data_IF_590677668689
#
_entry.id   IF_590677668689
#
_cell.length_a   1.000
_cell.length_b   1.000
_cell.length_c   1.000
_cell.angle_alpha   90.00
_cell.angle_beta   90.00
_cell.angle_gamma   90.00
#
_symmetry.space_group_name_H-M   'P 1'
#
loop_
_entity.id
_entity.type
_entity.pdbx_description
1 polymer ?
#
# COMPACT_ATOMS: atom_id res chain seq x y z
N UNK A 1 -22.44 10.82 -4.38
CA UNK A 1 -21.50 10.04 -3.88
C UNK A 1 -21.01 11.18 -3.28
N UNK A 2 -20.67 11.35 -1.50
CA UNK A 2 -20.12 12.22 -0.64
C UNK A 2 -18.62 12.69 -1.32
N UNK A 3 -18.34 14.01 -1.97
CA UNK A 3 -17.27 14.59 -2.09
C UNK A 3 -16.24 14.62 -0.79
N UNK A 4 -15.44 13.97 -0.84
CA UNK A 4 -14.27 14.36 0.10
C UNK A 4 -13.80 15.54 -0.26
N UNK A 5 -13.53 16.24 1.02
CA UNK A 5 -12.47 18.05 1.18
C UNK A 5 -11.36 17.45 2.11
N UNK A 6 -10.36 18.22 1.43
CA UNK A 6 -8.94 17.82 1.71
C UNK A 6 -8.63 19.71 2.54
N UNK A 7 -8.23 19.42 3.93
CA UNK A 7 -8.11 20.60 4.35
C UNK A 7 -6.47 20.61 4.74
N UNK A 8 -5.72 21.96 4.67
CA UNK A 8 -4.03 21.82 5.16
C UNK A 8 -4.03 21.15 7.06
N UNK A 9 -3.12 20.54 6.94
CA UNK A 9 -3.62 20.00 8.38
C UNK A 9 -2.90 21.08 9.40
N UNK A 10 -3.91 21.27 10.16
CA UNK A 10 -3.22 22.76 10.91
C UNK A 10 -2.76 22.31 12.79
N UNK A 11 -2.40 20.61 13.06
CA UNK A 11 -1.84 20.47 13.65
C UNK A 11 -0.26 20.52 13.62
N UNK A 12 0.26 20.49 14.62
CA UNK A 12 1.72 20.76 15.13
C UNK A 12 2.67 19.13 13.97
N UNK A 13 1.79 18.33 14.31
CA UNK A 13 2.22 16.77 13.42
C UNK A 13 1.16 16.45 12.63
N UNK A 14 1.51 16.05 11.32
CA UNK A 14 1.41 15.35 10.09
C UNK A 14 0.61 13.69 10.92
N UNK A 15 -0.75 14.09 10.25
CA UNK A 15 -1.57 12.33 10.54
C UNK A 15 -0.88 11.06 9.30
N UNK A 16 -0.09 10.52 10.32
CA UNK A 16 0.82 9.18 9.13
C UNK A 16 0.60 7.77 9.74
N UNK A 17 -1.02 7.62 10.41
CA UNK A 17 -1.13 6.82 10.17
C UNK A 17 -1.49 5.57 10.06
N UNK A 18 -1.62 5.90 8.22
CA UNK A 18 -1.44 5.34 7.13
C UNK A 18 -0.33 4.13 7.27
N UNK A 19 0.94 5.66 7.28
CA UNK A 19 2.35 4.81 6.68
C UNK A 19 2.66 3.60 7.80
N UNK A 20 2.63 3.99 9.07
CA UNK A 20 2.99 3.33 10.34
C UNK A 20 2.64 3.48 11.90
N UNK A 21 3.54 3.92 12.66
CA UNK A 21 3.11 3.36 14.10
C UNK A 21 4.64 4.13 14.57
N UNK A 22 4.59 5.21 15.85
CA UNK A 22 5.31 5.51 16.81
C UNK A 22 5.68 4.40 17.42
N UNK A 23 6.94 4.27 18.36
CA UNK A 23 7.36 3.65 19.57
C UNK A 23 6.59 4.37 20.50
N UNK A 24 6.72 3.75 21.40
CA UNK A 24 5.55 4.29 22.98
C UNK A 24 5.65 5.49 23.40
N UNK A 25 7.01 6.32 23.14
CA UNK A 25 7.11 7.72 23.48
C UNK A 25 6.59 8.76 22.40
N UNK A 26 6.16 7.90 21.36
CA UNK A 26 5.22 9.07 20.03
C UNK A 26 6.48 10.36 19.92
N UNK A 27 5.87 11.43 19.21
CA UNK A 27 6.89 12.51 18.13
C UNK A 27 7.14 13.51 19.69
N UNK A 28 8.81 13.37 19.46
CA UNK A 28 9.53 14.75 20.95
C UNK A 28 8.25 16.42 20.38
N UNK A 29 7.01 16.87 21.07
CA UNK A 29 7.17 18.09 21.28
C UNK A 29 7.78 18.72 22.27
N UNK A 30 8.03 19.69 22.82
CA UNK A 30 8.11 20.88 23.74
C UNK A 30 6.79 20.52 24.93
N UNK A 31 7.13 20.37 26.09
CA UNK A 31 5.93 20.49 27.06
C UNK A 31 4.97 20.96 27.22
N UNK A 32 4.75 22.10 26.03
CA UNK A 32 3.76 23.11 25.79
C UNK A 32 3.03 22.21 24.71
N UNK A 33 3.30 21.98 23.71
CA UNK A 33 2.47 21.06 22.67
C UNK A 33 2.16 20.23 22.81
N UNK A 34 0.82 20.28 22.69
CA UNK A 34 -0.40 18.61 22.62
C UNK A 34 -0.26 18.35 21.11
N UNK A 35 0.01 17.16 20.46
CA UNK A 35 -0.14 16.48 19.10
C UNK A 35 -1.56 17.22 18.63
N UNK A 36 -2.48 17.51 19.48
CA UNK A 36 -4.14 17.40 18.83
C UNK A 36 -4.34 18.65 19.21
N UNK A 37 -3.38 19.90 19.29
CA UNK A 37 -4.10 21.25 19.38
C UNK A 37 -4.06 21.99 18.54
N UNK A 38 -4.95 22.50 17.76
CA UNK A 38 -5.32 23.42 16.41
C UNK A 38 -4.57 24.53 16.69
N UNK A 39 -4.46 25.14 17.74
CA UNK A 39 -4.28 26.49 18.10
C UNK A 39 -2.84 26.78 18.89
N UNK A 40 -1.61 25.86 18.68
CA UNK A 40 -0.48 25.47 19.13
C UNK A 40 0.36 26.41 19.31
N UNK A 41 0.22 26.85 18.00
CA UNK A 41 1.34 28.08 17.54
C UNK A 41 1.32 29.52 18.27
N UNK A 42 -0.18 29.48 19.09
CA UNK A 42 -0.51 31.24 18.97
C UNK A 42 0.27 31.85 20.39
N UNK A 43 0.39 30.61 21.22
CA UNK A 43 1.37 30.50 22.59
C UNK A 43 2.87 30.12 22.62
N UNK A 44 3.42 30.14 21.18
CA UNK A 44 4.48 29.82 21.48
C UNK A 44 5.62 30.73 20.54
N UNK A 45 6.90 31.02 21.23
CA UNK A 45 7.77 31.86 19.89
C UNK A 45 8.30 31.57 18.71
N UNK A 46 9.08 32.04 17.92
CA UNK A 46 9.20 31.75 16.91
C UNK A 46 10.07 30.20 17.08
N UNK A 47 11.46 30.09 17.67
CA UNK A 47 11.83 28.67 17.97
C UNK A 47 11.43 27.47 18.27
N UNK A 48 10.30 28.09 19.30
CA UNK A 48 9.66 26.74 19.62
C UNK A 48 8.64 26.61 19.04
N UNK A 49 8.08 27.70 18.06
CA UNK A 49 7.39 26.46 16.80
C UNK A 49 8.05 26.16 16.13
N UNK A 50 9.34 26.28 15.21
CA UNK A 50 9.92 26.15 14.37
C UNK A 50 10.32 24.53 14.90
N UNK A 51 10.89 24.64 16.41
CA UNK A 51 10.85 22.94 16.78
C UNK A 51 9.77 21.86 16.98
N UNK A 52 8.67 22.90 17.53
CA UNK A 52 7.33 21.76 17.73
C UNK A 52 6.38 21.24 16.38
N UNK A 53 6.77 22.11 15.06
CA UNK A 53 6.17 21.65 13.80
C UNK A 53 7.07 20.31 13.25
N UNK A 54 6.17 19.68 13.18
CA UNK A 54 7.02 18.36 12.01
C UNK A 54 6.24 18.19 10.48
N UNK A 55 7.23 18.37 9.62
CA UNK A 55 6.89 18.13 8.50
C UNK A 55 6.79 16.43 8.13
N UNK A 56 6.42 16.17 6.98
CA UNK A 56 6.44 14.79 6.74
C UNK A 56 7.92 14.32 6.21
N UNK A 57 8.93 15.25 5.98
CA UNK A 57 9.99 14.36 5.72
C UNK A 57 10.49 14.15 6.98
N UNK A 58 10.23 15.20 8.20
CA UNK A 58 10.70 15.57 9.43
C UNK A 58 10.46 14.25 10.16
N UNK A 59 9.42 13.51 10.27
CA UNK A 59 8.68 12.66 10.92
C UNK A 59 9.37 11.46 10.07
N UNK A 60 9.16 11.33 8.81
CA UNK A 60 9.45 9.96 8.41
C UNK A 60 11.42 9.85 8.31
N UNK A 61 12.31 10.48 8.78
CA UNK A 61 13.76 10.36 9.34
C UNK A 61 13.71 10.13 10.84
N UNK A 62 12.66 10.38 11.22
CA UNK A 62 12.83 10.07 13.20
C UNK A 62 12.66 8.81 13.05
N UNK A 63 13.32 8.08 13.77
CA UNK A 63 13.97 6.82 14.04
C UNK A 63 12.79 5.97 14.95
N UNK A 64 12.00 7.17 15.81
CA UNK A 64 11.18 6.90 16.44
C UNK A 64 9.50 6.08 15.45
N UNK A 65 9.47 6.51 14.55
CA UNK A 65 8.52 6.32 13.67
C UNK A 65 8.72 5.09 12.76
N UNK A 66 8.07 3.83 13.03
CA UNK A 66 8.70 2.59 12.18
C UNK A 66 7.38 2.90 10.82
N UNK A 67 8.33 2.34 9.90
CA UNK A 67 7.25 2.10 8.36
C UNK A 67 7.25 1.20 8.07
N UNK A 68 6.53 0.31 8.28
CA UNK A 68 6.85 -1.51 7.56
C UNK A 68 6.55 -1.72 6.20
N UNK A 69 5.69 -0.59 5.98
CA UNK A 69 5.67 -0.95 3.63
C UNK A 69 6.31 -0.01 2.98
N UNK A 70 7.54 0.11 3.82
CA UNK A 70 8.97 0.96 2.64
C UNK A 70 8.98 -0.12 2.36
N UNK A 71 9.32 0.53 1.20
CA UNK A 71 10.32 -0.85 0.23
C UNK A 71 11.65 -0.13 0.26
N UNK A 72 12.56 -1.42 0.19
CA UNK A 72 13.69 -1.42 0.83
C UNK A 72 14.44 -1.33 -0.77
N UNK A 73 14.03 -2.13 -1.53
CA UNK A 73 14.85 -2.07 -2.77
C UNK A 73 14.18 -1.37 -4.00
N UNK A 74 15.10 -1.01 -5.20
CA UNK A 74 14.36 -1.04 -6.13
C UNK A 74 13.73 -1.97 -6.85
N UNK A 75 13.38 -2.96 -6.46
CA UNK A 75 12.84 -3.91 -6.80
C UNK A 75 11.22 -4.01 -6.39
N UNK A 76 11.16 -3.93 -4.96
CA UNK A 76 9.87 -3.74 -4.32
C UNK A 76 9.33 -2.46 -4.31
N UNK A 77 10.25 -1.00 -4.93
CA UNK A 77 9.30 0.09 -5.52
C UNK A 77 8.97 -0.47 -7.02
N UNK A 78 9.66 -1.00 -8.00
CA UNK A 78 8.89 -1.48 -9.25
C UNK A 78 7.86 -2.25 -8.89
N UNK A 79 7.83 -3.46 -8.06
CA UNK A 79 6.71 -4.12 -7.55
C UNK A 79 5.48 -3.15 -7.15
N UNK A 80 5.55 -2.26 -6.51
CA UNK A 80 4.70 -1.44 -6.17
C UNK A 80 3.91 -0.22 -7.02
N UNK A 81 4.55 -0.67 -8.21
CA UNK A 81 4.03 0.21 -9.77
C UNK A 81 2.65 -0.07 -9.90
N UNK A 82 2.36 0.96 -10.58
CA UNK A 82 1.11 0.81 -11.50
C UNK A 82 1.01 -0.46 -12.48
N UNK A 83 1.98 -0.88 -13.01
CA UNK A 83 2.34 -1.32 -14.15
C UNK A 83 2.21 -3.42 -13.86
N UNK A 84 1.45 -3.68 -14.28
CA UNK A 84 0.94 -5.24 -14.31
C UNK A 84 1.26 -5.82 -14.91
N UNK A 85 2.25 -6.85 -15.34
CA UNK A 85 3.03 -7.42 -16.83
C UNK A 85 2.13 -8.39 -17.16
N UNK A 86 0.87 -9.02 -15.99
CA UNK A 86 0.10 -10.07 -16.89
C UNK A 86 -0.97 -9.19 -17.10
N UNK A 87 -1.32 -8.07 -17.08
CA UNK A 87 -2.46 -7.21 -18.03
C UNK A 87 -1.88 -6.07 -18.75
N UNK A 88 -0.70 -5.73 -18.85
CA UNK A 88 -0.48 -4.55 -19.50
C UNK A 88 0.43 -5.42 -20.74
N UNK A 89 -0.01 -4.80 -21.71
CA UNK A 89 1.04 -5.14 -23.44
C UNK A 89 1.43 -4.14 -24.01
N UNK A 90 2.73 -3.73 -24.16
CA UNK A 90 3.49 -2.94 -24.60
C UNK A 90 3.34 -1.57 -24.05
N UNK A 91 3.01 -1.37 -22.85
CA UNK A 91 3.19 -0.52 -22.10
C UNK A 91 4.36 0.48 -21.86
N UNK A 92 4.45 1.96 -22.53
CA UNK A 92 6.07 2.60 -22.55
C UNK A 92 6.62 2.33 -20.92
N UNK A 93 7.89 2.06 -21.37
CA UNK A 93 8.99 1.90 -20.21
C UNK A 93 8.73 2.85 -19.06
N UNK A 94 8.14 4.27 -19.04
CA UNK A 94 8.39 5.10 -18.38
C UNK A 94 6.58 4.50 -16.76
N UNK A 95 5.95 3.55 -17.28
CA UNK A 95 4.87 3.25 -16.22
C UNK A 95 5.60 2.14 -15.20
N UNK A 96 6.43 1.38 -15.62
CA UNK A 96 7.08 0.43 -14.41
C UNK A 96 7.78 1.13 -13.69
N UNK A 97 8.01 2.98 -13.31
CA UNK A 97 8.74 3.17 -12.02
C UNK A 97 7.30 4.45 -11.51
N UNK A 98 5.96 4.32 -12.48
CA UNK A 98 5.17 4.99 -11.81
C UNK A 98 4.63 4.38 -10.39
N UNK A 99 4.11 5.19 -9.64
CA UNK A 99 3.85 5.02 -8.37
C UNK A 99 2.33 5.08 -8.73
N UNK A 100 1.11 4.63 -7.36
CA UNK A 100 -0.37 4.19 -7.21
C UNK A 100 -0.39 5.77 -6.79
N UNK A 101 0.15 6.29 -6.44
CA UNK A 101 0.01 7.61 -5.49
C UNK A 101 0.53 8.89 -6.22
N UNK A 102 0.69 9.14 -7.68
CA UNK A 102 1.19 9.61 -8.83
C UNK A 102 0.37 10.19 -9.15
N UNK A 103 -0.78 8.86 -9.73
CA UNK A 103 -1.82 8.74 -10.10
C UNK A 103 -3.16 9.56 -9.20
N UNK A 104 -3.13 9.59 -7.83
CA UNK A 104 -3.98 10.17 -7.17
C UNK A 104 -4.69 8.97 -6.73
N UNK A 105 -4.11 7.72 -6.91
CA UNK A 105 -4.75 6.63 -6.12
C UNK A 105 -4.26 6.87 -4.36
N UNK A 106 -4.94 6.08 -3.82
CA UNK A 106 -4.62 6.21 -2.43
C UNK A 106 -3.77 4.84 -1.90
N UNK A 107 -2.71 5.16 -1.43
CA UNK A 107 -1.86 4.17 -0.56
C UNK A 107 -1.33 4.34 0.72
N UNK A 108 -0.75 3.61 1.14
CA UNK A 108 -0.19 4.02 3.02
C UNK A 108 0.66 5.16 2.47
N UNK A 109 0.90 5.38 1.71
CA UNK A 109 1.76 6.65 1.49
C UNK A 109 1.07 8.05 1.65
N UNK A 110 1.26 8.82 2.41
CA UNK A 110 0.94 10.49 2.22
C UNK A 110 1.87 11.22 1.67
N UNK A 111 1.29 11.69 0.21
CA UNK A 111 2.08 12.91 -0.43
C UNK A 111 2.18 14.02 -0.04
N UNK A 112 1.25 14.64 1.00
CA UNK A 112 0.49 15.91 1.34
C UNK A 112 -0.25 15.93 2.78
N UNK A 113 0.66 16.98 3.38
CA UNK A 113 0.12 17.45 4.90
C UNK A 113 -1.15 17.45 4.78
N UNK A 114 -2.64 17.20 4.40
CA UNK A 114 -3.41 17.39 4.38
C UNK A 114 -4.74 16.12 4.83
N UNK A 115 -5.30 17.11 5.94
CA UNK A 115 -6.72 15.61 6.17
C UNK A 115 -7.90 15.44 5.70
N UNK A 116 -8.43 14.70 5.02
CA UNK A 116 -9.69 13.80 4.25
C UNK A 116 -10.73 14.02 5.69
N UNK A 117 -11.92 15.23 5.11
CA UNK A 117 -12.82 14.91 5.76
C UNK A 117 -13.97 14.75 4.78
N UNK A 118 -14.35 13.39 5.19
CA UNK A 118 -15.62 12.76 4.99
C UNK A 118 -16.73 13.19 5.50
N UNK A 119 -17.72 14.42 4.88
CA UNK A 119 -18.79 14.27 5.60
C UNK A 119 -19.70 13.73 6.19
N UNK A 120 -20.26 13.89 6.87
CA UNK A 120 -21.42 13.29 8.01
C UNK A 120 -22.45 12.71 7.07
N UNK A 121 -22.56 11.47 7.02
CA UNK A 121 -24.00 11.09 6.08
C UNK A 121 -25.56 11.75 6.84
N UNK A 122 -26.25 11.87 6.06
CA UNK A 122 -27.45 13.19 5.99
C UNK A 122 -27.57 11.70 7.42
N UNK A 123 -28.29 12.31 8.69
CA UNK A 123 -28.64 11.98 9.59
C UNK A 123 -30.51 11.31 8.78
N UNK A 124 -30.47 10.16 9.07
CA UNK A 124 -31.95 9.78 8.76
C UNK A 124 -32.88 10.58 9.67
N UNK A 125 -34.13 10.89 8.72
CA UNK A 125 -35.26 11.42 9.00
C UNK A 125 -35.91 10.51 9.88
N UNK A 126 -35.95 10.33 11.32
CA UNK A 126 -36.58 9.51 12.08
C UNK A 126 -37.81 10.31 12.50
N UNK A 127 -39.04 9.78 12.09
CA UNK A 127 -40.23 10.56 12.71
C UNK A 127 -39.84 10.27 14.30
N UNK A 128 -40.78 11.77 14.60
CA UNK A 128 -40.39 12.06 16.54
C UNK A 128 -41.59 11.16 16.82
N UNK A 129 -40.70 9.87 17.86
CA UNK A 129 -41.77 8.86 18.11
C UNK A 129 -41.97 9.23 19.23
N UNK A 130 -43.41 9.29 19.88
CA UNK A 130 -44.10 9.52 21.30
C UNK A 130 -43.99 8.53 21.72
N UNK A 131 -43.16 7.90 22.36
CA UNK A 131 -43.09 7.17 23.70
C UNK A 131 -41.76 6.31 24.09
N UNK A 132 -41.99 7.02 25.63
CA UNK A 132 -40.54 6.74 26.46
C UNK A 132 -40.12 5.76 26.75
N UNK A 133 -39.73 4.97 25.69
CA UNK A 133 -38.51 4.27 26.20
C UNK A 133 -37.09 4.76 25.70
N UNK A 134 -35.97 4.39 27.04
CA UNK A 134 -34.85 4.88 26.63
C UNK A 134 -34.11 3.98 25.56
N UNK A 135 -33.52 4.33 24.78
CA UNK A 135 -32.76 3.64 23.81
C UNK A 135 -31.21 3.51 24.04
N UNK A 136 -31.86 1.66 24.17
CA UNK A 136 -30.54 1.09 24.53
C UNK A 136 -28.96 1.53 23.34
N UNK A 137 -27.88 1.77 23.42
CA UNK A 137 -26.97 1.72 23.00
C UNK A 137 -26.68 0.70 21.96
N UNK A 138 -26.64 1.02 20.32
CA UNK A 138 -26.32 0.06 19.01
C UNK A 138 -24.92 -0.15 19.80
N UNK A 139 -24.63 -1.06 20.50
CA UNK A 139 -23.48 -1.80 21.20
C UNK A 139 -22.88 -2.10 19.79
N UNK A 140 -21.70 -1.20 19.22
CA UNK A 140 -20.20 -1.67 18.43
C UNK A 140 -20.58 -2.76 17.79
N UNK A 141 -20.44 -2.68 16.83
CA UNK A 141 -20.28 -4.15 15.92
C UNK A 141 -19.00 -4.60 16.10
N UNK A 142 -19.54 -6.29 16.65
CA UNK A 142 -18.43 -7.03 17.03
C UNK A 142 -17.81 -7.38 15.56
N UNK A 143 -16.66 -7.17 15.39
CA UNK A 143 -16.02 -8.00 14.24
C UNK A 143 -16.01 -9.40 14.21
N UNK A 144 -17.28 -10.50 13.99
CA UNK A 144 -17.50 -11.80 13.71
C UNK A 144 -16.19 -12.00 13.28
N UNK A 145 -15.30 -12.77 13.55
CA UNK A 145 -14.07 -13.73 12.78
C UNK A 145 -14.66 -14.02 11.90
N UNK A 146 -13.82 -13.70 10.92
CA UNK A 146 -13.94 -14.25 9.68
C UNK A 146 -13.91 -15.77 9.51
N UNK A 147 -14.81 -16.53 9.21
CA UNK A 147 -14.62 -18.01 9.33
C UNK A 147 -13.21 -18.33 8.33
N UNK A 148 -12.00 -19.07 9.60
CA UNK A 148 -10.99 -19.58 9.03
C UNK A 148 -10.62 -20.71 7.87
N UNK A 149 -11.98 -20.52 7.25
CA UNK A 149 -12.21 -21.91 6.07
C UNK A 149 -11.51 -20.97 4.64
N UNK A 150 -11.18 -19.94 4.53
CA UNK A 150 -11.01 -19.16 3.42
C UNK A 150 -9.37 -19.18 3.00
N UNK A 151 -8.23 -19.99 3.75
CA UNK A 151 -6.98 -20.38 3.60
C UNK A 151 -6.69 -21.80 3.21
N UNK A 152 -7.46 -22.09 2.90
CA UNK A 152 -7.43 -23.55 1.99
C UNK A 152 -7.08 -22.91 0.66
N UNK A 153 -5.64 -23.17 0.36
CA UNK A 153 -5.19 -22.87 -1.17
C UNK A 153 -6.39 -23.58 -2.33
N UNK A 154 -6.78 -23.22 -3.13
CA UNK A 154 -7.62 -24.26 -4.12
C UNK A 154 -6.83 -24.64 -4.92
N UNK A 155 -6.68 -26.19 -4.07
CA UNK A 155 -6.54 -27.29 -4.22
C UNK A 155 -7.46 -27.91 -5.63
N UNK A 156 -7.73 -26.86 -6.62
CA UNK A 156 -8.71 -27.68 -8.12
C UNK A 156 -7.99 -28.75 -8.94
N UNK A 157 -8.46 -29.58 -9.20
CA UNK A 157 -7.85 -30.08 -10.55
C UNK A 157 -6.98 -29.43 -11.14
N UNK A 158 -5.80 -29.84 -11.55
CA UNK A 158 -4.75 -29.24 -12.44
C UNK A 158 -5.65 -28.91 -13.49
N UNK A 159 -5.81 -27.31 -14.25
CA UNK A 159 -5.89 -26.60 -14.96
C UNK A 159 -5.29 -27.40 -16.03
N UNK A 160 -5.65 -27.95 -17.25
CA UNK A 160 -4.96 -28.65 -18.42
C UNK A 160 -4.43 -27.77 -18.64
N UNK A 161 -2.75 -28.32 -19.59
CA UNK A 161 -1.50 -27.57 -19.51
C UNK A 161 -1.75 -26.88 -20.71
N UNK A 162 -1.53 -25.37 -20.01
CA UNK A 162 -1.76 -24.13 -21.07
C UNK A 162 -0.50 -24.60 -22.07
N UNK A 163 -1.01 -24.76 -23.04
CA UNK A 163 -0.03 -24.69 -24.70
C UNK A 163 -0.39 -23.71 -25.57
N UNK A 164 0.36 -23.11 -25.99
CA UNK A 164 0.45 -21.90 -26.79
C UNK A 164 -0.14 -22.15 -28.42
N UNK A 165 -0.82 -21.44 -28.71
CA UNK A 165 -1.70 -22.31 -29.92
C UNK A 165 -0.46 -22.52 -30.83
N UNK A 166 0.86 -21.54 -30.94
CA UNK A 166 2.07 -21.85 -31.47
C UNK A 166 2.68 -22.63 -31.27
N UNK A 167 2.38 -23.47 -30.32
CA UNK A 167 3.49 -24.61 -29.71
C UNK A 167 3.65 -25.90 -30.24
N UNK A 168 4.52 -26.07 -31.30
CA UNK A 168 4.29 -27.23 -31.96
C UNK A 168 5.13 -28.39 -31.07
N UNK A 169 4.77 -29.25 -30.65
CA UNK A 169 5.54 -30.53 -30.73
C UNK A 169 6.33 -31.13 -31.93
N UNK A 170 7.47 -30.92 -31.92
CA UNK A 170 7.83 -31.69 -32.80
C UNK A 170 8.54 -33.12 -31.95
N UNK A 171 7.94 -34.39 -32.72
CA UNK A 171 8.84 -35.73 -32.47
C UNK A 171 10.25 -35.27 -33.27
N UNK A 172 10.86 -35.51 -32.32
CA UNK A 172 12.53 -35.94 -32.88
C UNK A 172 12.14 -37.46 -32.84
N UNK A 173 11.94 -37.70 -34.03
CA UNK A 173 11.55 -38.85 -34.30
C UNK A 173 13.41 -39.02 -35.49
N UNK A 174 14.51 -39.00 -34.66
CA UNK A 174 15.84 -39.66 -35.71
C UNK A 174 16.68 -39.52 -34.81
N UNK A 175 17.38 -40.46 -35.11
CA UNK A 175 18.37 -40.89 -33.79
C UNK A 175 19.59 -39.97 -33.68
N UNK A 176 19.30 -39.72 -32.14
CA UNK A 176 19.98 -38.54 -31.47
C UNK A 176 21.13 -37.59 -32.57
N UNK A 177 21.05 -36.37 -33.23
CA UNK A 177 22.21 -35.84 -33.90
C UNK A 177 21.78 -34.39 -32.59
N UNK A 178 23.26 -34.39 -31.97
CA UNK A 178 23.31 -33.08 -31.28
C UNK A 178 23.50 -31.63 -31.27
N UNK A 179 22.65 -31.41 -33.01
CA UNK A 179 22.68 -30.52 -33.34
C UNK A 179 21.20 -29.82 -33.30
N UNK A 180 20.61 -29.75 -32.40
CA UNK A 180 18.71 -29.39 -32.55
C UNK A 180 18.77 -28.01 -31.44
N UNK A 181 19.69 -27.92 -30.53
CA UNK A 181 20.08 -27.14 -29.29
C UNK A 181 21.25 -25.69 -30.06
N UNK A 182 20.76 -24.65 -30.43
CA UNK A 182 22.18 -23.72 -30.48
C UNK A 182 22.74 -23.38 -29.64
N UNK A 183 23.64 -23.85 -29.10
CA UNK A 183 24.90 -23.26 -28.14
C UNK A 183 24.42 -23.39 -26.54
N UNK A 184 23.54 -24.20 -26.17
CA UNK A 184 23.19 -23.76 -24.96
C UNK A 184 22.98 -25.31 -23.99
N UNK A 185 23.46 -26.56 -24.66
CA UNK A 185 24.16 -28.23 -24.21
C UNK A 185 25.13 -28.02 -23.54
N UNK A 186 25.58 -28.00 -22.26
CA UNK A 186 26.62 -28.02 -21.48
C UNK A 186 26.85 -29.55 -21.46
N UNK A 187 27.91 -30.28 -21.75
CA UNK A 187 28.31 -31.72 -21.99
C UNK A 187 28.16 -32.16 -20.14
N UNK A 188 27.95 -33.27 -19.90
CA UNK A 188 27.55 -33.82 -18.18
C UNK A 188 28.78 -33.53 -17.44
N UNK A 189 29.91 -33.57 -17.79
CA UNK A 189 31.56 -32.44 -17.39
C UNK A 189 31.00 -31.22 -17.13
N UNK A 190 29.99 -29.95 -17.70
CA UNK A 190 29.93 -28.65 -17.77
C UNK A 190 30.88 -27.84 -18.83
N UNK A 191 31.37 -28.79 -19.59
CA UNK A 191 32.07 -28.55 -20.81
C UNK A 191 31.36 -27.95 -22.16
N UNK A 192 31.87 -27.25 -22.84
CA UNK A 192 31.57 -27.04 -24.25
C UNK A 192 31.88 -28.10 -25.70
N UNK A 193 31.14 -28.24 -26.19
CA UNK A 193 31.19 -28.47 -27.47
C UNK A 193 31.95 -27.49 -28.64
N UNK A 194 32.88 -28.02 -28.40
CA UNK A 194 34.09 -27.42 -30.00
C UNK A 194 33.23 -27.71 -31.09
N UNK A 195 33.31 -26.99 -32.08
CA UNK A 195 33.52 -27.36 -33.42
C UNK A 195 34.63 -27.54 -34.15
#
# INVERSE_FOLDING_TARGET
MAHAFYIRNPYPVPDLSREGAWISRGPVLGDKVSPFDKNWNVKLSAHERLFAHHTLSSIRRDHRFIRSQVPRDALDLALNSIYAHSRDTLVSKKYVPIQPETIGRETWRVLRNEIKILPDPPKPDRPMHVSGHSDEELKSVVRTPLPLDKLRCYSGPTLPRRIHPCSVKLNIEGPHMDQSNPGYSRKIDGTFYSI
#
